data_IF_677850074311
#
_entry.id   IF_677850074311
#
_cell.length_a   1.000
_cell.length_b   1.000
_cell.length_c   1.000
_cell.angle_alpha   90.00
_cell.angle_beta   90.00
_cell.angle_gamma   90.00
#
_symmetry.space_group_name_H-M   'P 1'
#
loop_
_entity.id
_entity.type
_entity.pdbx_description
1 polymer ?
#
# COMPACT_ATOMS: atom_id res chain seq x y z
N UNK A 1 -31.17 -12.93 -22.97
CA UNK A 1 -30.65 -11.69 -23.99
C UNK A 1 -30.03 -10.98 -23.06
N UNK A 2 -28.34 -11.06 -22.85
CA UNK A 2 -27.81 -10.29 -21.68
C UNK A 2 -27.40 -8.65 -22.10
N UNK A 3 -28.14 -7.75 -21.42
CA UNK A 3 -27.82 -6.44 -22.13
C UNK A 3 -26.22 -6.48 -21.21
N UNK A 4 -25.66 -5.92 -21.86
CA UNK A 4 -24.44 -5.47 -21.78
C UNK A 4 -24.29 -4.12 -21.01
N UNK A 5 -24.08 -3.84 -20.28
CA UNK A 5 -23.76 -2.42 -19.51
C UNK A 5 -22.44 -1.84 -20.61
N UNK A 6 -22.48 -0.91 -21.52
CA UNK A 6 -21.56 -0.48 -22.15
C UNK A 6 -21.56 0.90 -21.59
N UNK A 7 -20.68 0.56 -19.97
CA UNK A 7 -20.89 1.66 -19.43
C UNK A 7 -19.66 2.80 -20.11
N UNK A 8 -20.11 3.88 -20.31
CA UNK A 8 -18.91 5.11 -20.64
C UNK A 8 -18.46 5.21 -19.59
N UNK A 9 -16.65 4.95 -19.46
CA UNK A 9 -15.56 5.74 -18.57
C UNK A 9 -15.41 7.13 -18.16
N UNK A 10 -15.48 7.76 -19.42
CA UNK A 10 -15.72 9.12 -19.66
C UNK A 10 -16.90 9.98 -18.22
N UNK A 11 -18.05 9.04 -18.48
CA UNK A 11 -19.37 9.42 -17.91
C UNK A 11 -19.07 8.99 -16.38
N UNK A 12 -18.16 8.30 -16.28
CA UNK A 12 -18.26 7.58 -14.96
C UNK A 12 -17.34 8.49 -14.26
N UNK A 13 -15.99 9.01 -14.72
CA UNK A 13 -15.02 10.18 -14.57
C UNK A 13 -16.01 11.55 -13.83
N UNK A 14 -16.82 11.70 -15.11
CA UNK A 14 -17.41 13.47 -14.83
C UNK A 14 -17.72 13.67 -13.60
N UNK A 15 -18.33 12.60 -13.11
CA UNK A 15 -19.10 12.67 -11.90
C UNK A 15 -18.67 11.83 -10.37
N UNK A 16 -17.33 11.60 -10.53
CA UNK A 16 -16.36 10.82 -9.27
C UNK A 16 -15.89 11.72 -8.77
N UNK A 17 -16.07 11.99 -7.68
CA UNK A 17 -15.30 12.50 -6.75
C UNK A 17 -13.95 11.36 -5.98
N UNK A 18 -13.13 11.52 -6.64
CA UNK A 18 -11.86 10.70 -6.35
C UNK A 18 -11.31 11.16 -5.23
N UNK A 19 -11.01 10.40 -4.19
CA UNK A 19 -10.06 11.08 -3.02
C UNK A 19 -8.73 11.34 -3.56
N UNK A 20 -7.53 11.81 -2.67
CA UNK A 20 -6.27 12.17 -3.50
C UNK A 20 -5.60 11.13 -2.83
N UNK A 21 -4.76 10.59 -3.19
CA UNK A 21 -3.98 9.31 -2.78
C UNK A 21 -3.08 10.20 -1.99
N UNK A 22 -2.55 9.89 -0.19
CA UNK A 22 -1.18 9.92 0.32
C UNK A 22 -0.47 10.19 -0.50
N UNK A 23 0.77 11.28 0.19
CA UNK A 23 1.76 11.40 -0.28
C UNK A 23 2.74 10.22 0.04
N UNK A 24 2.61 9.45 0.96
CA UNK A 24 3.39 8.29 1.22
C UNK A 24 3.12 7.26 0.29
N UNK A 25 1.85 6.94 -0.24
CA UNK A 25 1.42 6.15 -1.24
C UNK A 25 2.19 6.02 -3.02
N UNK A 26 2.26 7.68 -2.95
CA UNK A 26 2.94 7.99 -4.57
C UNK A 26 4.18 7.93 -4.08
N UNK A 27 5.24 8.00 -3.26
CA UNK A 27 6.62 7.54 -2.98
C UNK A 27 6.48 6.22 -3.26
N UNK A 28 5.93 5.67 -2.80
CA UNK A 28 6.02 3.75 -2.53
C UNK A 28 5.85 3.77 -4.14
N UNK A 29 4.66 4.07 -4.69
CA UNK A 29 4.68 3.53 -6.05
C UNK A 29 6.06 4.26 -7.17
N UNK A 30 6.73 5.51 -6.91
CA UNK A 30 7.78 5.93 -7.68
C UNK A 30 8.86 4.78 -6.96
N UNK A 31 9.43 5.01 -6.09
CA UNK A 31 10.08 3.55 -5.75
C UNK A 31 10.41 2.41 -5.98
N UNK A 32 8.70 1.94 -6.18
CA UNK A 32 8.44 0.49 -7.14
C UNK A 32 8.79 0.21 -7.92
N UNK A 33 8.23 1.61 -9.04
CA UNK A 33 9.14 1.45 -10.19
C UNK A 33 10.94 1.49 -10.71
N UNK A 34 11.30 1.68 -9.81
CA UNK A 34 13.37 1.85 -10.01
C UNK A 34 14.05 0.38 -9.76
N UNK A 35 14.52 0.08 -10.72
CA UNK A 35 15.27 -1.30 -10.45
C UNK A 35 16.18 -1.51 -9.43
N UNK A 36 16.73 -0.08 -9.23
CA UNK A 36 17.37 -0.04 -8.81
C UNK A 36 17.47 0.36 -7.15
N UNK A 37 16.10 0.32 -6.79
CA UNK A 37 15.81 0.90 -5.43
C UNK A 37 15.12 -0.44 -4.87
N UNK A 38 15.98 -0.12 -3.17
CA UNK A 38 16.04 -1.35 -2.27
C UNK A 38 14.93 -1.39 -0.95
N UNK A 39 15.13 -2.16 -0.08
CA UNK A 39 14.53 -2.39 1.27
C UNK A 39 14.26 -0.74 2.13
N UNK A 40 15.67 -0.17 1.48
CA UNK A 40 16.35 0.87 3.04
C UNK A 40 15.27 1.84 2.19
N UNK A 41 15.39 2.27 0.58
CA UNK A 41 14.37 3.29 -0.23
C UNK A 41 13.15 3.00 -0.20
N UNK A 42 12.50 1.91 -0.01
CA UNK A 42 11.37 1.49 0.57
C UNK A 42 10.92 1.92 1.97
N UNK A 43 11.43 2.02 2.47
CA UNK A 43 11.42 1.85 4.08
C UNK A 43 11.10 3.49 4.62
N UNK A 44 11.76 4.22 3.81
CA UNK A 44 11.84 5.96 3.47
C UNK A 44 10.30 6.82 3.94
N UNK A 45 9.37 6.23 3.18
CA UNK A 45 8.15 6.92 2.71
C UNK A 45 7.51 6.17 4.00
N UNK A 46 7.55 5.04 4.12
CA UNK A 46 6.68 4.34 5.16
C UNK A 46 7.00 4.67 6.62
N UNK A 47 8.38 4.92 7.22
CA UNK A 47 8.59 5.74 8.12
C UNK A 47 8.58 6.60 8.66
N UNK A 48 8.47 7.65 7.66
CA UNK A 48 7.36 9.46 7.40
C UNK A 48 5.99 9.49 7.99
N UNK A 49 5.56 8.48 8.20
CA UNK A 49 4.00 7.98 8.60
C UNK A 49 3.97 7.07 9.31
N UNK A 50 3.63 7.27 10.73
CA UNK A 50 3.41 6.72 11.82
C UNK A 50 2.64 5.58 11.57
N UNK A 51 1.49 6.11 11.35
CA UNK A 51 0.14 5.49 11.02
C UNK A 51 0.59 3.88 10.52
N UNK A 52 1.27 4.80 8.96
CA UNK A 52 1.31 3.49 8.00
C UNK A 52 2.44 2.97 8.40
N UNK A 53 3.89 2.97 9.36
CA UNK A 53 4.28 2.15 9.78
C UNK A 53 3.88 1.06 10.59
N UNK A 54 3.09 1.94 11.60
CA UNK A 54 2.30 0.80 12.63
C UNK A 54 1.64 -0.30 11.92
N UNK A 55 1.17 0.03 10.87
CA UNK A 55 0.18 -0.63 10.03
C UNK A 55 0.70 -2.39 9.21
N UNK A 56 2.26 -1.51 8.96
CA UNK A 56 3.18 -2.75 8.02
C UNK A 56 3.69 -4.15 9.26
N UNK A 57 3.95 -2.99 10.53
CA UNK A 57 4.64 -3.53 10.97
C UNK A 57 3.59 -4.67 12.02
N UNK A 58 2.09 -4.08 12.23
CA UNK A 58 1.10 -5.03 12.75
C UNK A 58 0.44 -6.27 11.96
N UNK A 59 1.22 -5.97 10.67
CA UNK A 59 0.72 -6.93 9.07
C UNK A 59 1.68 -7.99 9.18
N UNK A 60 3.17 -7.73 9.55
CA UNK A 60 4.23 -8.68 9.29
C UNK A 60 4.02 -9.48 10.79
N UNK A 61 3.95 -8.84 11.87
CA UNK A 61 3.94 -9.64 13.25
C UNK A 61 2.42 -10.41 12.98
N UNK A 62 1.64 -10.33 12.02
CA UNK A 62 0.69 -11.07 12.27
C UNK A 62 0.54 -12.81 12.47
N UNK A 63 0.07 -13.68 12.95
CA UNK A 63 -0.10 -14.91 13.10
C UNK A 63 0.19 -15.50 11.58
N UNK A 64 -0.65 -15.15 11.04
CA UNK A 64 -0.06 -15.28 9.29
C UNK A 64 1.36 -15.50 8.87
N UNK A 65 2.41 -14.72 9.35
CA UNK A 65 3.65 -15.50 9.08
C UNK A 65 4.50 -15.63 10.20
N UNK A 66 4.42 -16.02 11.46
CA UNK A 66 4.36 -16.95 12.70
C UNK A 66 6.20 -16.92 12.85
N UNK A 67 6.79 -15.73 12.72
CA UNK A 67 8.16 -15.48 12.95
C UNK A 67 8.35 -15.53 14.38
N UNK A 68 9.51 -16.21 14.52
CA UNK A 68 9.94 -16.53 16.16
C UNK A 68 10.23 -15.36 17.17
N UNK A 69 10.37 -14.18 16.36
CA UNK A 69 10.19 -12.61 17.19
C UNK A 69 9.54 -12.03 16.76
N UNK A 70 9.43 -10.41 17.30
CA UNK A 70 8.29 -9.37 16.88
C UNK A 70 9.57 -8.86 15.68
N UNK A 71 8.89 -8.08 14.51
CA UNK A 71 9.48 -7.66 13.70
C UNK A 71 9.51 -5.74 14.49
N UNK A 72 10.60 -5.31 14.23
CA UNK A 72 10.89 -3.85 15.10
C UNK A 72 11.04 -3.01 14.08
N UNK A 73 11.16 -3.16 12.69
CA UNK A 73 11.85 -2.30 11.64
C UNK A 73 11.14 -2.39 10.72
N UNK A 74 10.51 -1.19 10.02
CA UNK A 74 10.35 -1.79 8.58
C UNK A 74 11.17 -2.29 7.23
N UNK A 75 11.95 -1.85 7.63
CA UNK A 75 13.15 -2.16 6.57
C UNK A 75 13.72 -3.62 6.67
N UNK A 76 13.55 -4.30 7.90
CA UNK A 76 13.56 -5.53 8.35
C UNK A 76 12.16 -6.39 7.58
N UNK A 77 11.19 -5.85 7.57
CA UNK A 77 9.72 -6.23 7.29
C UNK A 77 9.95 -6.13 5.65
N UNK A 78 10.33 -5.33 5.30
CA UNK A 78 10.13 -5.53 3.40
C UNK A 78 11.78 -6.11 3.03
N UNK A 79 12.71 -6.56 3.82
CA UNK A 79 13.89 -7.50 3.52
C UNK A 79 12.90 -8.90 4.10
N UNK A 80 12.05 -9.55 4.63
CA UNK A 80 11.58 -10.42 5.19
C UNK A 80 10.61 -10.90 3.85
N UNK A 81 9.71 -10.17 3.58
CA UNK A 81 8.79 -10.28 3.18
C UNK A 81 8.14 -10.00 1.51
N UNK A 82 9.86 -9.26 0.81
CA UNK A 82 10.11 -8.59 -0.35
C UNK A 82 9.37 -6.82 -0.12
N UNK A 83 9.63 -6.16 -0.89
CA UNK A 83 9.23 -4.84 -1.71
C UNK A 83 7.49 -5.24 -2.53
N UNK A 84 7.60 -6.32 -3.44
CA UNK A 84 6.32 -6.29 -3.52
C UNK A 84 4.97 -6.66 -2.51
N UNK A 85 5.15 -7.04 -2.00
CA UNK A 85 4.28 -7.66 -0.77
C UNK A 85 4.19 -6.87 -0.09
N UNK A 86 5.16 -5.65 0.56
CA UNK A 86 5.10 -4.03 1.49
C UNK A 86 4.26 -3.81 0.52
N UNK A 87 4.64 -3.43 -0.37
CA UNK A 87 3.88 -2.27 -1.04
C UNK A 87 2.52 -2.45 -1.78
N UNK A 88 2.28 -3.96 -2.10
CA UNK A 88 1.13 -4.24 -2.19
C UNK A 88 0.11 -3.85 -0.73
N UNK A 89 0.22 -4.17 0.23
CA UNK A 89 -0.39 -4.15 1.42
C UNK A 89 -0.39 -2.60 1.59
N UNK A 90 0.78 -1.82 1.54
CA UNK A 90 0.76 -0.45 1.73
C UNK A 90 -0.13 -0.01 0.82
N UNK A 91 -0.35 -0.02 -0.41
CA UNK A 91 -1.34 0.71 -1.68
C UNK A 91 -2.88 0.34 -1.20
N UNK A 92 -3.30 -0.97 -0.70
CA UNK A 92 -4.26 -1.22 -0.31
C UNK A 92 -5.18 -0.70 1.13
N UNK A 93 -3.52 -0.09 1.93
CA UNK A 93 -4.36 0.55 2.87
C UNK A 93 -4.85 1.85 2.97
N UNK A 94 -3.47 2.04 1.95
CA UNK A 94 -3.88 3.77 1.43
C UNK A 94 -5.24 4.24 0.96
N UNK A 95 -5.67 3.21 -0.04
CA UNK A 95 -6.81 3.44 -0.99
C UNK A 95 -8.02 2.99 -0.12
N UNK A 96 -7.63 2.02 1.05
CA UNK A 96 -8.81 1.61 1.76
C UNK A 96 -9.32 2.48 3.06
N UNK A 97 -8.23 3.16 3.33
CA UNK A 97 -8.40 4.45 4.40
C UNK A 97 -9.11 5.66 3.63
N UNK A 98 -8.90 5.42 2.40
CA UNK A 98 -10.30 6.82 1.23
C UNK A 98 -11.76 6.62 1.03
N UNK A 99 -11.93 5.06 1.92
CA UNK A 99 -13.08 4.89 1.04
C UNK A 99 -13.86 5.53 2.52
N UNK A 100 -14.93 5.72 2.37
CA UNK A 100 -16.24 5.59 3.35
C UNK A 100 -16.22 4.35 4.23
N UNK A 101 -16.09 4.54 5.30
CA UNK A 101 -16.46 3.14 5.97
C UNK A 101 -17.80 3.23 5.41
N UNK A 102 -18.54 1.24 5.34
CA UNK A 102 -20.30 1.17 5.11
C UNK A 102 -20.62 1.53 6.46
#
# INVERSE_FOLDING_TARGET
MSTRLSVSLEKLLANAQLPALPQSAIQILQISQDPESGPGELAVPINADPGLASQVLRFVNSSYFGFPGKIASVQQAITLLGMKTIKNFVLWSAVFSLIPSP
#
